data_IF_659507860090
#
_entry.id   IF_659507860090
#
_cell.length_a   1.000
_cell.length_b   1.000
_cell.length_c   1.000
_cell.angle_alpha   90.00
_cell.angle_beta   90.00
_cell.angle_gamma   90.00
#
_symmetry.space_group_name_H-M   'P 1'
#
loop_
_entity.id
_entity.type
_entity.pdbx_description
1 polymer ?
#
# COMPACT_ATOMS: atom_id res chain seq x y z
N UNK A 1 -20.21 -2.88 -8.82
CA UNK A 1 -20.80 -2.10 -7.92
C UNK A 1 -20.08 -0.60 -7.73
N UNK A 2 -21.14 -0.14 -8.08
CA UNK A 2 -20.81 1.69 -7.65
C UNK A 2 -19.82 1.78 -6.44
N UNK A 3 -18.84 2.43 -6.62
CA UNK A 3 -17.33 2.94 -5.94
C UNK A 3 -18.03 3.83 -4.77
N UNK A 4 -18.08 3.63 -3.97
CA UNK A 4 -18.13 4.43 -2.59
C UNK A 4 -18.07 6.23 -3.45
N UNK A 5 -17.93 7.15 -2.91
CA UNK A 5 -17.95 8.59 -3.73
C UNK A 5 -16.49 9.34 -3.21
N UNK A 6 -16.70 8.49 -1.88
CA UNK A 6 -15.39 9.60 -0.76
C UNK A 6 -14.05 8.21 -0.94
N UNK A 7 -14.39 6.86 -2.20
CA UNK A 7 -12.68 6.16 -2.15
C UNK A 7 -12.60 6.67 -3.63
N UNK A 8 -13.69 7.13 -4.73
CA UNK A 8 -13.69 7.90 -5.92
C UNK A 8 -12.42 9.00 -5.82
N UNK A 9 -12.75 10.13 -4.81
CA UNK A 9 -12.43 10.87 -4.69
C UNK A 9 -10.78 10.94 -4.13
N UNK A 10 -10.59 10.28 -3.32
CA UNK A 10 -9.41 9.78 -2.56
C UNK A 10 -8.35 9.28 -3.69
N UNK A 11 -9.10 8.46 -4.71
CA UNK A 11 -8.44 8.06 -5.60
C UNK A 11 -8.09 8.80 -6.57
N UNK A 12 -9.04 10.09 -6.99
CA UNK A 12 -8.51 11.44 -7.90
C UNK A 12 -7.62 12.09 -7.15
N UNK A 13 -7.25 12.06 -5.86
CA UNK A 13 -6.47 13.25 -5.07
C UNK A 13 -4.98 12.06 -5.05
N UNK A 14 -5.18 11.14 -4.92
CA UNK A 14 -3.93 10.10 -5.05
C UNK A 14 -2.92 10.51 -6.18
N UNK A 15 -3.72 10.12 -7.45
CA UNK A 15 -3.09 10.26 -8.42
C UNK A 15 -3.02 11.66 -9.35
N UNK A 16 -3.55 12.64 -8.69
CA UNK A 16 -3.37 14.02 -8.75
C UNK A 16 -2.10 14.30 -8.18
N UNK A 17 -1.74 13.82 -6.94
CA UNK A 17 -0.44 13.96 -6.02
C UNK A 17 0.86 13.22 -6.80
N UNK A 18 -0.16 12.01 -7.48
CA UNK A 18 1.66 11.33 -8.53
C UNK A 18 1.86 12.61 -9.26
N UNK A 19 0.61 12.95 -10.76
CA UNK A 19 1.04 13.08 -11.78
C UNK A 19 1.29 15.00 -11.78
N UNK A 20 0.80 15.56 -10.49
CA UNK A 20 1.46 16.58 -10.31
C UNK A 20 1.95 17.23 -8.84
N UNK A 21 2.66 16.66 -7.93
CA UNK A 21 3.42 16.69 -6.54
C UNK A 21 3.60 17.85 -6.17
N UNK A 22 4.03 19.16 -7.06
CA UNK A 22 4.17 20.12 -7.03
C UNK A 22 3.01 20.95 -6.79
N UNK A 23 2.38 20.50 -8.10
CA UNK A 23 0.76 21.48 -7.84
C UNK A 23 0.37 21.31 -6.74
N UNK A 24 0.07 19.78 -5.90
CA UNK A 24 -0.27 19.44 -4.89
C UNK A 24 0.31 20.21 -3.34
N UNK A 25 1.51 20.84 -3.44
CA UNK A 25 1.97 21.48 -2.55
C UNK A 25 1.26 22.80 -1.92
N UNK A 26 0.26 23.17 -3.02
CA UNK A 26 -0.83 24.10 -2.01
C UNK A 26 -1.92 23.70 -1.31
N UNK A 27 -2.02 22.58 -0.99
CA UNK A 27 -3.10 21.54 -0.39
C UNK A 27 -2.04 21.04 1.21
N UNK A 28 -0.50 21.07 1.25
CA UNK A 28 0.30 21.02 2.40
C UNK A 28 0.59 22.12 2.75
N UNK A 29 0.72 23.64 2.01
CA UNK A 29 0.52 24.78 2.57
C UNK A 29 -0.27 25.31 3.17
N UNK A 30 -1.72 25.05 2.27
CA UNK A 30 -2.93 25.44 3.54
C UNK A 30 -2.70 24.52 5.07
N UNK A 31 -2.58 23.18 4.89
CA UNK A 31 -2.96 22.46 6.12
C UNK A 31 -1.58 22.55 7.11
N UNK A 32 -0.18 23.15 6.59
CA UNK A 32 0.95 23.76 7.66
C UNK A 32 0.49 25.31 7.78
N UNK A 33 -0.37 26.44 7.11
CA UNK A 33 -0.85 27.31 7.76
C UNK A 33 -2.05 27.26 9.17
N UNK A 34 -2.59 26.26 8.86
CA UNK A 34 -3.91 25.98 10.18
C UNK A 34 -3.36 25.40 11.00
N UNK A 35 -1.87 25.28 11.48
CA UNK A 35 -1.07 24.90 13.00
C UNK A 35 -0.92 25.82 13.79
N UNK A 36 -1.70 25.95 15.02
CA UNK A 36 -1.56 26.74 15.81
C UNK A 36 -0.52 25.75 17.29
N UNK A 37 0.74 25.63 17.47
CA UNK A 37 1.53 24.85 17.99
C UNK A 37 1.77 23.64 17.56
N UNK A 38 1.53 22.85 18.30
CA UNK A 38 1.27 21.31 17.68
C UNK A 38 -0.49 20.86 17.64
N UNK A 39 -1.16 21.71 17.21
CA UNK A 39 -2.69 21.45 16.69
C UNK A 39 -3.00 21.92 15.61
N UNK A 40 -3.55 21.51 14.92
CA UNK A 40 -4.20 21.71 13.78
C UNK A 40 -5.43 21.84 13.27
N UNK A 41 -5.91 22.55 12.21
CA UNK A 41 -7.51 22.61 11.80
C UNK A 41 -7.58 21.92 10.72
N UNK A 42 -8.28 20.96 10.33
CA UNK A 42 -8.89 20.34 8.95
C UNK A 42 -9.62 21.48 8.27
N UNK A 43 -9.83 20.53 7.10
CA UNK A 43 -10.52 21.10 6.00
C UNK A 43 -12.24 21.25 6.58
N UNK A 44 -12.73 20.49 7.66
CA UNK A 44 -14.07 20.70 8.36
C UNK A 44 -13.86 21.56 9.48
N UNK A 45 -12.84 22.13 9.83
CA UNK A 45 -12.79 23.01 10.89
C UNK A 45 -12.35 22.04 11.98
N UNK A 46 -12.18 20.99 12.29
CA UNK A 46 -12.06 19.97 13.60
C UNK A 46 -10.81 19.68 13.68
N UNK A 47 -10.37 20.34 15.16
CA UNK A 47 -8.96 20.36 15.79
C UNK A 47 -8.05 18.86 16.02
N UNK A 48 -7.32 18.91 15.22
CA UNK A 48 -6.69 17.86 15.66
C UNK A 48 -5.05 17.97 16.56
N UNK A 49 -4.76 17.08 17.47
CA UNK A 49 -3.35 17.56 18.07
C UNK A 49 -2.36 16.31 17.01
N UNK A 50 -0.97 17.09 16.54
CA UNK A 50 -0.12 16.52 15.87
C UNK A 50 0.83 15.86 16.63
N UNK A 51 1.79 14.86 16.57
CA UNK A 51 2.71 14.68 17.07
C UNK A 51 3.66 14.94 17.26
N UNK A 52 4.21 15.58 16.14
CA UNK A 52 5.70 16.23 15.57
C UNK A 52 5.26 17.83 15.46
N UNK A 53 4.07 18.27 15.42
CA UNK A 53 3.80 19.85 15.08
C UNK A 53 4.11 19.86 13.67
N UNK A 54 4.29 21.12 13.12
CA UNK A 54 4.70 21.63 11.81
C UNK A 54 6.07 20.41 11.11
N UNK A 55 6.47 19.80 11.91
CA UNK A 55 8.06 19.71 11.29
C UNK A 55 7.46 18.42 10.24
N UNK A 56 7.02 17.65 10.39
CA UNK A 56 6.49 16.33 9.78
C UNK A 56 5.41 17.03 8.74
N UNK A 57 4.60 17.92 8.49
CA UNK A 57 3.99 19.07 7.65
C UNK A 57 5.51 19.59 6.66
N UNK A 58 6.13 20.08 7.60
CA UNK A 58 7.00 20.60 6.48
C UNK A 58 7.93 19.94 5.91
N UNK A 59 8.27 18.84 6.43
CA UNK A 59 9.10 17.59 5.42
C UNK A 59 8.21 17.05 4.68
N UNK A 60 6.76 17.16 4.79
CA UNK A 60 5.77 16.83 3.26
C UNK A 60 6.13 17.87 2.40
N UNK A 61 5.67 19.03 2.92
CA UNK A 61 6.09 20.11 1.56
C UNK A 61 7.06 19.90 0.88
N UNK A 62 8.64 19.49 1.66
CA UNK A 62 9.67 19.82 1.33
C UNK A 62 9.54 18.58 -0.13
N UNK A 63 9.34 16.80 0.42
CA UNK A 63 8.78 16.13 -0.62
C UNK A 63 8.00 16.62 -1.42
N UNK A 64 6.66 17.14 -1.56
CA UNK A 64 6.18 17.55 -3.01
C UNK A 64 6.63 18.50 -3.42
N UNK A 65 7.11 19.24 -3.37
CA UNK A 65 7.93 20.27 -4.07
C UNK A 65 9.77 19.72 -4.89
N UNK A 66 9.66 18.49 -4.35
CA UNK A 66 11.33 18.05 -5.05
C UNK A 66 11.00 17.08 -5.59
N UNK A 67 9.48 16.45 -5.56
CA UNK A 67 8.93 15.10 -6.48
C UNK A 67 9.09 15.53 -7.85
N UNK A 68 9.63 13.97 -8.52
CA UNK A 68 9.28 14.23 -10.16
C UNK A 68 7.92 13.28 -10.12
N UNK A 69 6.65 14.08 -10.86
CA UNK A 69 5.87 13.45 -11.53
C UNK A 69 5.81 11.63 -11.67
N UNK A 70 5.13 10.93 -11.73
CA UNK A 70 4.95 9.61 -11.42
C UNK A 70 3.77 9.73 -12.49
N UNK A 71 3.72 8.12 -12.67
CA UNK A 71 2.41 7.69 -13.54
C UNK A 71 1.55 7.33 -12.63
N UNK A 72 0.15 8.07 -12.84
CA UNK A 72 -1.23 7.10 -12.36
C UNK A 72 -1.20 5.95 -12.40
N UNK A 73 -2.07 5.37 -11.13
CA UNK A 73 -2.11 4.22 -10.83
C UNK A 73 -3.31 4.00 -11.57
N UNK A 74 -3.82 2.80 -11.60
CA UNK A 74 -5.30 1.72 -12.32
C UNK A 74 -5.80 1.47 -11.19
N UNK A 75 -6.77 2.31 -10.89
CA UNK A 75 -7.61 1.87 -9.71
C UNK A 75 -8.66 0.38 -10.37
N UNK A 76 -8.16 -0.71 -9.81
CA UNK A 76 -9.35 -1.98 -10.27
C UNK A 76 -9.98 -2.60 -8.74
N UNK A 77 -10.87 -3.37 -8.97
CA UNK A 77 -12.25 -4.23 -7.99
C UNK A 77 -11.50 -4.84 -7.29
N UNK A 78 -11.18 -5.92 -7.70
CA UNK A 78 -10.08 -6.70 -6.96
C UNK A 78 -9.56 -5.91 -5.70
N UNK A 79 -8.41 -5.18 -6.07
CA UNK A 79 -7.92 -4.43 -5.26
C UNK A 79 -9.12 -3.50 -4.19
N UNK A 80 -9.90 -2.64 -4.47
CA UNK A 80 -10.81 -2.17 -3.90
C UNK A 80 -11.38 -3.26 -2.73
N UNK A 81 -12.11 -4.46 -3.20
CA UNK A 81 -12.72 -5.31 -2.29
C UNK A 81 -11.49 -5.80 -1.51
N UNK A 82 -10.31 -6.09 -2.01
CA UNK A 82 -9.67 -5.83 -0.38
C UNK A 82 -9.46 -5.45 0.57
N UNK A 83 -9.17 -3.99 0.15
CA UNK A 83 -9.15 -2.62 0.91
C UNK A 83 -10.58 -2.57 1.84
N UNK A 84 -11.59 -2.55 0.72
CA UNK A 84 -12.92 -2.39 1.39
C UNK A 84 -13.14 -3.49 2.70
N UNK A 85 -12.66 -4.62 2.59
CA UNK A 85 -13.02 -5.82 3.84
C UNK A 85 -12.05 -4.87 4.82
N UNK A 86 -10.54 -5.12 4.92
CA UNK A 86 -10.33 -4.81 5.57
C UNK A 86 -10.32 -2.86 6.27
N UNK A 87 -10.82 -2.15 5.89
CA UNK A 87 -11.27 -1.16 5.97
C UNK A 87 -12.50 -1.46 7.34
N UNK A 88 -13.76 -2.09 6.60
CA UNK A 88 -14.70 -2.64 7.34
C UNK A 88 -13.94 -3.92 8.46
N UNK A 89 -13.51 -4.62 8.34
CA UNK A 89 -12.75 -5.21 9.94
C UNK A 89 -12.50 -4.34 10.81
N UNK A 90 -11.81 -3.10 10.26
CA UNK A 90 -10.91 -2.16 11.36
C UNK A 90 -12.07 -1.36 12.40
N UNK A 91 -13.04 -1.35 10.93
CA UNK A 91 -14.15 -0.66 11.40
C UNK A 91 -15.43 -0.72 12.74
N UNK A 92 -15.67 -2.09 12.01
CA UNK A 92 -15.99 -2.83 13.24
C UNK A 92 -15.45 -3.37 14.32
N UNK A 93 -14.23 -3.65 14.71
CA UNK A 93 -13.53 -4.34 15.68
C UNK A 93 -12.78 -2.31 16.59
N UNK A 94 -13.36 -1.43 15.85
CA UNK A 94 -12.32 -0.36 16.68
C UNK A 94 -11.06 -0.23 16.62
N UNK A 95 -10.36 -1.08 16.00
CA UNK A 95 -8.43 -1.44 15.89
C UNK A 95 -7.98 -0.45 14.68
N UNK A 96 -6.91 -0.56 14.89
CA UNK A 96 -5.97 -0.06 13.34
C UNK A 96 -4.52 -1.06 13.46
N UNK A 97 -4.30 -1.04 11.77
CA UNK A 97 -3.37 -1.54 11.78
C UNK A 97 -3.26 -2.87 10.61
N UNK A 98 -2.38 -3.34 9.97
CA UNK A 98 -2.27 -4.01 8.96
C UNK A 98 -2.41 -5.60 8.67
N UNK A 99 -2.76 -6.18 10.60
CA UNK A 99 -3.39 -7.43 10.72
C UNK A 99 -4.95 -7.62 10.39
N UNK A 100 -5.71 -8.06 10.00
CA UNK A 100 -7.31 -8.52 10.46
C UNK A 100 -7.40 -9.08 11.35
N UNK A 101 -8.86 -8.78 12.05
CA UNK A 101 -9.09 -9.96 13.23
C UNK A 101 -8.92 -11.34 12.57
N UNK A 102 -9.19 -12.03 11.49
CA UNK A 102 -8.77 -12.86 11.57
C UNK A 102 -7.48 -13.65 11.08
N UNK A 103 -6.94 -12.52 11.66
CA UNK A 103 -5.34 -12.87 11.48
C UNK A 103 -4.64 -12.57 9.68
N UNK A 104 -5.44 -12.69 9.11
CA UNK A 104 -4.64 -12.07 7.49
C UNK A 104 -3.99 -11.28 7.50
N UNK A 105 -2.61 -11.39 7.36
CA UNK A 105 -2.42 -9.77 6.39
C UNK A 105 -2.32 -9.85 5.13
N UNK A 106 -2.04 -8.42 4.23
CA UNK A 106 -2.58 -7.55 3.05
C UNK A 106 -2.79 -8.93 2.79
N UNK A 107 -1.11 -9.47 1.76
CA UNK A 107 -0.96 -10.38 0.78
C UNK A 107 -2.17 -11.27 0.50
N UNK A 108 -2.59 -11.94 2.39
CA UNK A 108 -3.74 -13.05 2.18
C UNK A 108 -5.39 -12.64 2.01
N UNK A 109 -4.81 -11.08 2.46
CA UNK A 109 -6.60 -10.64 2.08
C UNK A 109 -6.65 -10.33 0.43
N UNK A 110 -5.53 -9.71 -0.29
CA UNK A 110 -5.18 -9.52 -1.40
C UNK A 110 -5.76 -11.05 -2.53
N UNK A 111 -5.20 -12.08 -1.99
CA UNK A 111 -4.89 -13.71 -2.56
C UNK A 111 -6.32 -13.72 -2.38
N UNK A 112 -7.46 -13.14 -1.96
CA UNK A 112 -8.79 -13.53 -2.12
C UNK A 112 -9.53 -13.10 -3.50
N UNK A 113 -8.74 -12.08 -4.18
CA UNK A 113 -9.49 -11.42 -5.22
C UNK A 113 -8.61 -11.51 -6.38
N UNK A 114 -7.39 -12.41 -6.32
CA UNK A 114 -6.96 -11.98 -7.17
C UNK A 114 -5.52 -12.38 -6.78
N UNK A 115 -4.20 -12.98 -8.37
CA UNK A 115 -3.36 -12.99 -8.30
C UNK A 115 -1.90 -11.66 -8.23
N UNK A 116 -0.59 -11.94 -7.01
CA UNK A 116 -0.14 -10.83 -7.64
C UNK A 116 0.87 -11.33 -7.14
N UNK A 117 2.26 -10.50 -7.92
CA UNK A 117 3.51 -10.34 -8.14
C UNK A 117 4.64 -9.03 -7.59
N UNK A 118 5.40 -8.94 -7.69
CA UNK A 118 6.37 -8.13 -7.17
C UNK A 118 6.09 -7.50 -5.81
N UNK A 119 5.95 -6.17 -5.34
CA UNK A 119 5.80 -5.43 -4.18
C UNK A 119 3.93 -5.59 -4.00
N UNK A 120 3.51 -5.29 -2.80
CA UNK A 120 2.09 -4.62 -2.36
C UNK A 120 2.47 -3.78 -0.98
N UNK A 121 1.51 -3.07 -0.87
CA UNK A 121 1.78 -2.01 -0.31
C UNK A 121 0.60 -1.58 0.48
N UNK A 122 0.60 -1.31 1.86
CA UNK A 122 -1.11 -0.84 2.06
C UNK A 122 -0.78 0.52 3.20
N UNK A 123 -1.76 1.32 2.86
CA UNK A 123 -1.83 2.93 3.90
C UNK A 123 -3.16 2.76 4.40
N UNK A 124 -2.98 3.11 5.96
CA UNK A 124 -4.35 3.12 6.72
C UNK A 124 -4.26 3.97 7.17
N UNK A 125 -5.94 4.93 7.37
CA UNK A 125 -5.81 6.25 7.95
C UNK A 125 -7.47 6.34 8.38
N UNK A 126 -7.42 6.94 9.88
CA UNK A 126 -8.47 7.27 10.92
C UNK A 126 -8.83 8.68 11.06
N UNK A 127 -10.26 8.41 11.13
CA UNK A 127 -10.94 10.26 11.74
C UNK A 127 -10.19 11.46 10.95
N UNK A 128 -10.99 11.56 9.46
CA UNK A 128 -10.05 12.46 8.59
C UNK A 128 -11.79 12.28 8.21
N UNK A 129 -12.29 13.55 7.89
CA UNK A 129 -13.60 13.99 7.25
C UNK A 129 -13.71 14.42 5.70
N UNK A 130 -12.81 14.44 4.79
CA UNK A 130 -12.79 14.40 3.63
C UNK A 130 -11.57 13.95 3.27
N UNK A 131 -11.86 13.34 1.97
CA UNK A 131 -11.18 12.80 0.91
C UNK A 131 -9.48 13.12 1.01
N UNK A 132 -9.20 14.43 0.82
CA UNK A 132 -8.31 15.13 1.15
C UNK A 132 -7.73 15.25 2.30
N UNK A 133 -8.28 15.16 3.42
CA UNK A 133 -7.41 15.04 4.61
C UNK A 133 -7.01 13.98 4.85
N UNK A 134 -7.56 12.25 4.73
CA UNK A 134 -6.51 11.20 4.22
C UNK A 134 -5.75 11.20 3.38
N UNK A 135 -5.59 11.68 2.58
CA UNK A 135 -4.17 11.91 1.16
C UNK A 135 -3.29 12.18 2.35
N UNK A 136 -3.79 13.76 2.90
CA UNK A 136 -2.36 14.61 4.05
C UNK A 136 -1.46 13.78 4.87
N UNK A 137 -3.12 12.92 5.62
CA UNK A 137 -2.50 12.32 6.76
C UNK A 137 -1.59 10.93 6.49
N UNK A 138 -2.05 10.23 5.23
CA UNK A 138 -0.86 9.98 4.59
C UNK A 138 0.85 10.32 4.20
N UNK A 139 0.21 11.73 3.67
CA UNK A 139 1.49 12.58 3.05
C UNK A 139 2.38 12.97 3.83
N UNK A 140 1.49 13.78 4.78
CA UNK A 140 2.19 14.20 6.32
C UNK A 140 3.28 13.09 6.90
N UNK A 141 2.16 11.51 7.35
CA UNK A 141 2.70 10.65 8.13
C UNK A 141 3.46 10.98 9.36
N UNK A 142 2.33 11.61 10.07
CA UNK A 142 2.57 12.34 11.48
C UNK A 142 3.39 11.21 12.36
N UNK A 143 4.24 11.38 13.00
CA UNK A 143 4.26 9.94 14.10
C UNK A 143 5.47 9.04 13.68
N UNK A 144 5.36 9.36 12.61
CA UNK A 144 5.67 7.76 12.22
C UNK A 144 7.06 8.44 11.17
N UNK A 145 8.23 8.01 12.06
CA UNK A 145 9.53 8.39 11.63
C UNK A 145 10.07 7.92 10.34
N UNK A 146 10.27 6.63 9.79
CA UNK A 146 10.21 6.25 8.70
C UNK A 146 9.26 7.12 7.54
N UNK A 147 8.02 7.45 7.81
CA UNK A 147 7.34 8.18 6.69
C UNK A 147 7.04 6.89 6.12
N UNK A 148 6.41 5.97 5.95
CA UNK A 148 6.09 4.35 5.25
C UNK A 148 5.47 5.08 4.38
N UNK A 149 3.79 5.69 4.81
CA UNK A 149 2.50 5.86 4.02
C UNK A 149 3.01 7.00 3.27
N UNK A 150 3.98 7.93 3.09
CA UNK A 150 4.41 8.71 2.31
C UNK A 150 5.23 7.92 1.08
N UNK A 151 6.61 7.52 1.28
CA UNK A 151 7.05 6.48 0.42
C UNK A 151 6.32 5.40 -0.20
N UNK A 152 5.09 5.57 0.46
CA UNK A 152 4.04 3.95 -0.53
C UNK A 152 3.29 4.96 -1.40
N UNK A 153 3.18 6.20 -1.08
CA UNK A 153 1.84 7.04 -2.14
C UNK A 153 3.24 7.58 -3.08
N UNK A 154 4.55 7.64 -3.23
CA UNK A 154 5.56 7.79 -4.22
C UNK A 154 6.35 6.70 -4.86
N UNK A 155 5.99 5.41 -4.32
CA UNK A 155 6.57 4.33 -4.73
C UNK A 155 6.44 4.40 -6.57
N UNK A 156 7.18 4.16 -7.18
CA UNK A 156 7.18 3.79 -8.62
C UNK A 156 6.89 2.49 -8.93
N UNK A 157 7.15 1.57 -7.89
CA UNK A 157 7.00 0.09 -7.98
C UNK A 157 5.29 -0.41 -8.22
N UNK A 158 4.49 0.44 -7.95
CA UNK A 158 2.86 0.50 -8.10
C UNK A 158 2.35 0.81 -8.96
N UNK A 159 1.80 -0.26 -9.81
CA UNK A 159 0.71 0.53 -10.75
C UNK A 159 -0.54 0.19 -10.97
N UNK A 160 -0.84 -0.49 -9.78
CA UNK A 160 -2.49 -0.59 -9.67
C UNK A 160 -2.45 -0.07 -8.05
N UNK A 161 -3.97 -0.06 -7.64
CA UNK A 161 -4.36 0.41 -6.12
C UNK A 161 -5.84 0.13 -6.45
N UNK A 162 -6.61 0.00 -4.96
CA UNK A 162 -7.61 -0.15 -4.75
C UNK A 162 -8.08 0.44 -3.40
N UNK A 163 -8.83 1.12 -2.89
CA UNK A 163 -9.72 1.96 -1.64
C UNK A 163 -10.97 1.42 -0.91
N UNK A 164 -10.89 1.40 0.10
CA UNK A 164 -11.81 1.22 1.41
C UNK A 164 -12.28 2.00 2.03
N UNK A 165 -13.04 2.88 2.46
CA UNK A 165 -13.78 3.67 3.24
C UNK A 165 -15.08 3.21 4.16
N UNK A 166 -14.94 3.68 5.28
CA UNK A 166 -16.20 3.02 6.58
C UNK A 166 -16.25 4.59 7.13
N UNK A 167 -17.72 5.38 6.85
CA UNK A 167 -17.91 6.09 8.01
C UNK A 167 -18.18 5.64 9.17
N UNK A 168 -18.69 4.63 9.82
CA UNK A 168 -18.83 4.22 10.53
C UNK A 168 -17.23 3.05 11.80
N UNK A 169 -16.55 3.95 11.67
CA UNK A 169 -15.36 3.28 12.45
C UNK A 169 -15.50 3.57 13.91
N UNK A 170 -15.75 2.39 14.90
CA UNK A 170 -16.11 2.28 16.02
C UNK A 170 -15.22 3.05 17.29
N UNK A 171 -14.42 3.63 16.97
CA UNK A 171 -13.19 4.13 18.00
C UNK A 171 -13.49 5.92 17.44
N UNK A 172 -13.13 5.63 15.72
CA UNK A 172 -12.23 7.01 15.14
C UNK A 172 -14.11 7.43 14.17
N UNK A 173 -15.16 6.88 13.98
CA UNK A 173 -16.20 7.43 13.10
C UNK A 173 -15.82 7.50 11.51
N UNK A 174 -14.53 7.65 11.18
CA UNK A 174 -13.78 7.25 9.93
C UNK A 174 -12.81 6.45 9.43
N UNK A 175 -12.51 5.88 8.74
CA UNK A 175 -11.45 5.15 8.38
C UNK A 175 -11.79 4.80 6.43
N UNK A 176 -10.07 4.95 6.24
CA UNK A 176 -9.93 4.37 4.66
C UNK A 176 -8.61 3.70 4.99
N UNK A 177 -8.69 2.56 3.59
CA UNK A 177 -7.40 1.63 3.54
C UNK A 177 -7.08 2.09 2.45
N UNK A 178 -5.77 2.01 1.62
CA UNK A 178 -5.78 1.66 0.27
C UNK A 178 -4.50 1.10 -0.08
N UNK A 179 -4.73 0.06 -0.99
CA UNK A 179 -4.03 -1.30 -1.41
C UNK A 179 -3.32 -0.93 -2.35
N UNK A 180 -2.19 -0.82 -2.53
CA UNK A 180 -0.93 -1.03 -4.13
C UNK A 180 -0.58 -2.34 -4.39
N UNK A 181 -0.49 -2.52 -5.15
CA UNK A 181 0.69 -3.52 -6.07
C UNK A 181 0.98 -2.85 -7.46
N UNK A 182 2.46 -3.85 -7.08
CA UNK A 182 3.11 -3.68 -8.45
C UNK A 182 2.49 -4.59 -10.08
N UNK A 183 2.20 -5.74 -9.76
CA UNK A 183 1.19 -6.61 -10.75
C UNK A 183 0.26 -7.51 -9.58
N UNK A 184 -1.15 -7.24 -10.34
CA UNK A 184 -1.89 -7.65 -9.92
C UNK A 184 -3.15 -7.82 -10.85
N UNK A 185 -3.49 -9.26 -11.18
CA UNK A 185 -4.42 -9.77 -11.78
C UNK A 185 -5.72 -10.29 -11.44
N UNK A 186 -7.08 -10.23 -12.12
CA UNK A 186 -8.26 -9.98 -10.95
C UNK A 186 -8.96 -11.51 -11.41
N UNK A 187 -9.38 -12.52 -10.01
CA UNK A 187 -9.43 -13.95 -9.92
C UNK A 187 -11.14 -13.87 -11.04
N UNK A 188 -10.85 -15.03 -11.88
CA UNK A 188 -11.92 -15.16 -13.36
C UNK A 188 -11.03 -14.36 -14.79
N UNK A 189 -10.26 -13.34 -14.09
CA UNK A 189 -9.68 -12.75 -15.72
C UNK A 189 -8.39 -13.57 -16.06
N UNK A 190 -7.91 -13.66 -17.83
CA UNK A 190 -6.98 -14.05 -17.89
C UNK A 190 -6.25 -13.81 -18.03
N UNK A 191 -5.89 -12.77 -17.33
CA UNK A 191 -4.62 -11.58 -17.10
C UNK A 191 -3.79 -12.61 -16.21
N UNK A 192 -2.96 -13.64 -16.59
CA UNK A 192 -1.85 -14.03 -15.60
C UNK A 192 -1.00 -13.01 -14.85
N UNK A 193 -0.66 -12.45 -13.90
CA UNK A 193 0.74 -11.63 -13.34
C UNK A 193 1.82 -11.68 -14.44
N UNK A 194 2.34 -11.26 -15.19
CA UNK A 194 3.53 -11.16 -15.83
C UNK A 194 4.61 -11.36 -15.03
N UNK A 195 5.18 -12.81 -15.62
CA UNK A 195 6.70 -12.97 -14.15
C UNK A 195 7.21 -11.64 -14.90
N UNK A 196 7.98 -10.72 -13.44
CA UNK A 196 9.24 -10.06 -13.22
C UNK A 196 10.47 -11.06 -13.84
N UNK A 197 10.63 -10.70 -14.88
CA UNK A 197 11.93 -10.89 -15.85
C UNK A 197 12.97 -11.22 -14.61
N UNK A 198 13.37 -12.74 -15.26
CA UNK A 198 14.37 -13.53 -13.98
C UNK A 198 15.58 -13.17 -13.56
N UNK A 199 16.08 -12.37 -14.45
CA UNK A 199 17.75 -11.79 -13.92
C UNK A 199 18.47 -11.01 -12.76
N UNK A 200 17.34 -9.82 -12.54
CA UNK A 200 17.86 -9.42 -11.50
C UNK A 200 17.40 -9.85 -10.27
N UNK A 201 15.72 -11.11 -10.11
CA UNK A 201 15.59 -12.06 -9.59
C UNK A 201 16.77 -12.93 -8.57
N UNK A 202 17.23 -13.48 -9.70
CA UNK A 202 18.63 -14.67 -9.41
C UNK A 202 19.47 -13.46 -8.20
N UNK A 203 20.36 -12.27 -8.65
CA UNK A 203 21.38 -11.73 -8.44
C UNK A 203 20.71 -11.34 -6.64
N UNK A 204 19.14 -10.40 -6.09
CA UNK A 204 18.71 -10.58 -4.95
C UNK A 204 18.46 -11.89 -4.09
N UNK A 205 18.14 -12.81 -4.96
CA UNK A 205 17.70 -14.19 -4.10
C UNK A 205 19.04 -14.69 -2.69
N UNK A 206 18.26 -15.32 -1.75
CA UNK A 206 19.55 -15.86 -0.80
C UNK A 206 20.04 -17.37 -1.68
N UNK A 207 21.33 -17.27 -1.06
CA UNK A 207 22.53 -18.41 -1.89
C UNK A 207 22.03 -19.66 -1.56
N UNK A 208 21.24 -19.71 -0.02
CA UNK A 208 20.31 -21.15 0.16
C UNK A 208 19.68 -21.19 -0.96
N UNK A 209 18.54 -20.57 -1.41
CA UNK A 209 17.75 -20.62 -2.74
C UNK A 209 17.82 -20.95 -3.80
N UNK A 210 19.15 -20.67 -4.19
CA UNK A 210 19.99 -21.02 -5.80
C UNK A 210 20.72 -22.36 -5.95
N UNK A 211 20.90 -23.07 -4.38
CA UNK A 211 21.47 -24.41 -5.01
C UNK A 211 20.18 -25.00 -5.36
N UNK A 212 19.94 -25.79 -6.87
CA UNK A 212 19.02 -26.83 -7.10
C UNK A 212 19.22 -28.25 -6.28
N UNK A 213 17.97 -29.01 -6.02
CA UNK A 213 18.14 -30.27 -5.44
C UNK A 213 18.47 -31.08 -6.46
N UNK A 214 19.04 -32.13 -6.10
CA UNK A 214 19.25 -33.27 -7.15
C UNK A 214 18.13 -33.96 -7.67
N UNK A 215 18.49 -34.23 -9.35
CA UNK A 215 17.14 -34.53 -9.97
C UNK A 215 16.03 -33.32 -10.67
N UNK A 216 16.70 -32.10 -10.11
CA UNK A 216 16.12 -30.31 -10.97
C UNK A 216 17.09 -31.07 -12.53
N UNK A 217 15.54 -30.72 -12.82
CA UNK A 217 16.16 -30.14 -14.31
C UNK A 217 15.98 -28.31 -14.79
N UNK A 218 15.03 -27.97 -14.03
CA UNK A 218 15.09 -26.19 -13.77
C UNK A 218 14.61 -25.62 -13.14
N UNK A 219 14.53 -24.47 -13.02
CA UNK A 219 14.20 -23.87 -11.26
C UNK A 219 13.00 -22.27 -12.31
N UNK A 220 12.51 -22.45 -11.84
CA UNK A 220 11.53 -20.59 -11.49
C UNK A 220 11.14 -20.22 -10.51
N UNK A 221 11.43 -19.00 -10.33
CA UNK A 221 11.27 -18.60 -9.15
C UNK A 221 10.79 -16.77 -9.44
N UNK A 222 9.62 -17.08 -8.51
CA UNK A 222 8.64 -15.93 -8.09
C UNK A 222 9.11 -15.31 -6.64
N UNK A 223 9.29 -13.64 -6.70
CA UNK A 223 9.59 -12.73 -5.34
C UNK A 223 8.10 -11.77 -5.32
N UNK A 224 7.87 -11.97 -3.72
CA UNK A 224 6.76 -11.32 -3.44
C UNK A 224 7.15 -10.49 -2.33
N UNK A 225 6.84 -8.75 -2.16
CA UNK A 225 7.37 -7.80 -0.90
C UNK A 225 6.32 -7.69 -0.45
N UNK A 226 5.91 -8.11 0.61
CA UNK A 226 4.53 -6.84 1.06
C UNK A 226 5.75 -5.50 2.27
N UNK A 227 4.49 -4.52 2.06
CA UNK A 227 4.96 -3.19 2.58
C UNK A 227 4.08 -2.98 3.60
N UNK A 228 4.20 -3.45 5.24
CA UNK A 228 3.31 -2.80 6.02
C UNK A 228 3.74 -1.53 6.96
N UNK A 229 3.06 -0.35 6.78
CA UNK A 229 4.05 0.53 7.03
C UNK A 229 5.84 0.37 7.40
N UNK A 230 6.18 0.36 8.56
CA UNK A 230 7.81 0.34 8.80
C UNK A 230 8.20 -0.96 8.19
N UNK A 231 7.46 -2.09 8.51
CA UNK A 231 7.61 -3.41 8.12
C UNK A 231 7.89 -4.12 7.16
N UNK A 232 8.69 -4.49 6.63
CA UNK A 232 8.78 -5.04 5.19
C UNK A 232 9.18 -6.70 5.16
N UNK A 233 8.07 -7.73 4.54
CA UNK A 233 8.60 -8.88 4.33
C UNK A 233 8.94 -9.04 3.06
N UNK A 234 9.83 -10.38 2.74
CA UNK A 234 10.39 -10.42 1.40
C UNK A 234 9.58 -11.90 1.32
N UNK A 235 9.02 -12.56 0.32
CA UNK A 235 8.64 -13.81 0.42
C UNK A 235 9.56 -14.59 -1.13
N UNK A 236 10.37 -15.17 -1.31
CA UNK A 236 10.58 -16.52 -2.55
C UNK A 236 9.87 -17.43 -2.40
N UNK A 237 9.34 -17.58 -3.49
CA UNK A 237 8.62 -19.10 -4.16
C UNK A 237 10.04 -19.39 -5.25
N UNK A 238 10.36 -20.52 -4.86
CA UNK A 238 10.85 -21.68 -5.79
C UNK A 238 10.21 -22.92 -6.01
N UNK A 239 10.16 -23.03 -7.28
CA UNK A 239 9.92 -24.06 -8.01
C UNK A 239 10.92 -24.77 -8.86
N UNK A 240 10.65 -26.02 -8.46
CA UNK A 240 11.93 -27.07 -9.54
C UNK A 240 10.99 -27.90 -10.18
N UNK A 241 11.25 -28.23 -11.40
CA UNK A 241 10.98 -29.22 -12.62
C UNK A 241 12.16 -30.70 -12.44
N UNK A 242 11.50 -31.21 -11.74
CA UNK A 242 11.95 -32.93 -11.52
C UNK A 242 12.14 -33.63 -12.58
N UNK A 243 13.37 -34.32 -12.34
CA UNK A 243 13.74 -35.34 -13.97
C UNK A 243 12.66 -36.46 -14.36
N UNK A 244 11.68 -36.87 -13.22
CA UNK A 244 10.58 -37.44 -13.26
C UNK A 244 9.46 -37.01 -13.56
N UNK A 245 9.20 -35.81 -14.48
CA UNK A 245 8.51 -34.76 -14.31
C UNK A 245 7.41 -34.49 -13.13
N UNK A 246 7.38 -34.38 -11.91
CA UNK A 246 6.68 -34.23 -10.70
C UNK A 246 7.47 -32.47 -10.76
N UNK A 247 7.28 -31.64 -9.79
CA UNK A 247 7.51 -30.48 -9.20
C UNK A 247 7.95 -30.19 -7.74
N UNK A 248 8.80 -29.80 -7.14
CA UNK A 248 8.64 -29.43 -5.65
C UNK A 248 8.94 -27.94 -5.81
N UNK A 249 8.14 -27.43 -4.58
CA UNK A 249 8.24 -25.99 -4.28
C UNK A 249 8.84 -25.82 -2.79
N UNK A 250 9.75 -24.64 -2.61
CA UNK A 250 9.93 -24.12 -1.89
C UNK A 250 9.80 -22.98 -1.69
N UNK A 251 8.85 -22.84 -0.05
CA UNK A 251 8.51 -20.85 0.01
C UNK A 251 9.37 -20.68 1.52
N UNK A 252 9.91 -19.38 1.16
CA UNK A 252 11.32 -18.71 2.28
C UNK A 252 10.07 -17.39 2.30
N UNK A 253 10.37 -16.95 3.84
CA UNK A 253 10.51 -15.99 4.18
C UNK A 253 11.12 -15.23 4.87
N UNK A 254 11.52 -13.71 4.73
CA UNK A 254 12.83 -12.88 5.25
C UNK A 254 11.85 -11.43 5.65
N UNK A 255 12.61 -11.11 6.90
CA UNK A 255 12.19 -9.76 7.38
C UNK A 255 13.02 -9.04 7.47
N UNK A 256 12.98 -7.82 6.54
CA UNK A 256 14.01 -6.61 6.56
C UNK A 256 13.62 -5.01 7.13
#
# INVERSE_FOLDING_TARGET
MDSNPMAKEIATLINQLRRDPKGFAAHVKKRLDSYDGVNFTDNSGTKYRSMEGKDACNEALVSVESSQPLAELLLVDGLNRCAQDHCDDLSRTGETGHTGSDGSNMGKRIDRYGSWSGKVGECIAVQSSSALDFVLQWLIDDGVKSRGDRKTLFSKDFTKFGIGYSPAHKTYKTSAVVVFAGVFGEAGTQEAPVPVQNDKLMDEMPEELKKMPDGAKGMSVTRKTLIEGDKKKVIYTVKYDMEDGSQKEVVKEYNQ
#
